data_IF_123412190701
#
_entry.id   IF_123412190701
#
_cell.length_a   1.000
_cell.length_b   1.000
_cell.length_c   1.000
_cell.angle_alpha   90.00
_cell.angle_beta   90.00
_cell.angle_gamma   90.00
#
_symmetry.space_group_name_H-M   'P 1'
#
loop_
_entity.id
_entity.type
_entity.pdbx_description
1 polymer ?
#
# COMPACT_ATOMS: atom_id res chain seq x y z
N UNK A 1 -6.24 3.04 17.37
CA UNK A 1 -4.51 3.20 16.99
C UNK A 1 -4.06 4.10 17.01
N UNK A 2 -4.39 5.66 16.41
CA UNK A 2 -3.79 6.65 16.29
C UNK A 2 -3.13 7.20 17.78
N UNK A 3 -4.13 7.34 18.57
CA UNK A 3 -3.88 7.51 20.18
C UNK A 3 -2.92 6.49 20.88
N UNK A 4 -2.95 5.32 20.39
CA UNK A 4 -1.55 4.14 20.96
C UNK A 4 -0.49 3.97 20.41
N UNK A 5 -0.36 4.44 19.14
CA UNK A 5 0.56 4.02 18.25
C UNK A 5 1.43 4.94 17.35
N UNK A 6 0.84 5.89 17.39
CA UNK A 6 1.18 7.37 16.45
C UNK A 6 1.56 8.02 17.15
N UNK A 7 2.40 9.01 16.33
CA UNK A 7 3.05 10.22 17.13
C UNK A 7 2.98 11.30 16.51
N UNK A 8 3.48 12.79 16.67
CA UNK A 8 3.53 14.04 16.03
C UNK A 8 3.88 14.52 15.33
N UNK A 9 3.45 14.65 14.12
CA UNK A 9 4.42 14.81 12.38
C UNK A 9 5.06 16.17 12.56
N UNK A 10 4.84 16.41 11.50
CA UNK A 10 6.35 17.50 11.01
C UNK A 10 5.12 18.59 10.94
N UNK A 11 4.01 18.61 10.76
CA UNK A 11 3.04 19.85 11.17
C UNK A 11 2.21 19.94 12.41
N UNK A 12 2.73 19.17 13.75
CA UNK A 12 1.72 19.30 14.52
C UNK A 12 0.78 18.37 14.86
N UNK A 13 0.65 17.98 13.97
CA UNK A 13 -0.30 16.69 14.16
C UNK A 13 -0.23 14.95 14.84
N UNK A 14 -1.64 14.60 15.74
CA UNK A 14 -1.34 13.41 15.81
C UNK A 14 -1.68 12.71 14.48
N UNK A 15 -0.55 11.42 14.16
CA UNK A 15 -0.31 10.78 13.21
C UNK A 15 -0.15 9.38 12.87
N UNK A 16 -0.22 8.82 12.49
CA UNK A 16 0.14 7.38 11.84
C UNK A 16 0.45 6.86 10.22
N UNK A 17 1.51 7.43 10.09
CA UNK A 17 1.62 7.20 8.89
C UNK A 17 2.97 6.42 8.53
N UNK A 18 2.47 5.10 8.49
CA UNK A 18 3.58 3.61 8.56
C UNK A 18 3.87 2.81 7.65
N UNK A 19 4.25 2.53 7.20
CA UNK A 19 4.52 1.07 6.16
C UNK A 19 4.94 -0.29 7.29
N UNK A 20 4.29 -1.30 6.52
CA UNK A 20 4.42 -2.72 7.56
C UNK A 20 4.49 -3.06 7.14
N UNK A 21 5.46 -4.68 6.74
CA UNK A 21 5.96 -5.82 6.89
C UNK A 21 5.88 -7.19 7.46
N UNK A 22 6.46 -8.38 7.65
CA UNK A 22 6.55 -9.47 8.31
C UNK A 22 7.33 -8.90 9.48
N UNK A 23 8.21 -7.34 9.11
CA UNK A 23 9.40 -7.01 10.54
C UNK A 23 8.73 -6.34 11.50
N UNK A 24 8.79 -5.55 12.17
CA UNK A 24 8.16 -4.63 13.63
C UNK A 24 9.05 -3.60 12.99
N UNK A 25 8.13 -2.63 12.58
CA UNK A 25 8.69 -1.20 12.22
C UNK A 25 8.83 -0.49 13.74
N UNK A 26 8.93 0.99 13.65
CA UNK A 26 9.34 1.70 14.52
C UNK A 26 8.27 2.26 15.35
N UNK A 27 7.05 1.82 15.23
CA UNK A 27 6.22 1.35 15.92
C UNK A 27 5.70 0.59 16.45
N UNK A 28 6.42 -0.50 16.25
CA UNK A 28 6.40 -1.78 16.81
C UNK A 28 5.20 -3.06 16.23
N UNK A 29 4.90 -2.39 14.75
CA UNK A 29 3.97 -2.57 13.92
C UNK A 29 4.47 -4.08 13.44
N UNK A 30 3.40 -4.68 12.76
CA UNK A 30 4.12 -6.06 11.91
C UNK A 30 2.78 -6.72 11.52
N UNK A 31 2.84 -7.66 10.29
CA UNK A 31 1.94 -8.36 9.34
C UNK A 31 2.47 -9.55 9.61
N UNK A 32 1.36 -10.64 10.11
CA UNK A 32 1.81 -12.05 9.65
C UNK A 32 0.34 -12.46 8.85
N UNK A 33 1.07 -14.07 8.11
CA UNK A 33 -0.32 -13.75 7.68
C UNK A 33 -1.08 -15.49 8.26
N UNK A 34 -1.79 -15.24 8.96
CA UNK A 34 -2.65 -16.73 9.54
C UNK A 34 -4.13 -16.50 9.47
N UNK A 35 -4.19 -18.26 8.81
CA UNK A 35 -5.86 -18.64 8.95
C UNK A 35 -6.47 -17.40 7.36
N UNK A 36 -5.49 -17.59 6.05
CA UNK A 36 -5.72 -16.97 4.92
C UNK A 36 -6.06 -15.67 5.45
N UNK A 37 -5.86 -14.94 6.30
CA UNK A 37 -5.89 -13.57 6.55
C UNK A 37 -4.56 -12.94 7.16
N UNK A 38 -4.64 -11.41 6.22
CA UNK A 38 -3.26 -10.42 7.01
C UNK A 38 -4.35 -9.81 8.17
N UNK A 39 -3.10 -10.38 9.03
CA UNK A 39 -3.02 -9.89 10.63
C UNK A 39 -1.97 -8.77 10.93
N UNK A 40 -2.52 -7.84 11.47
CA UNK A 40 -1.70 -6.67 11.87
C UNK A 40 -1.34 -6.78 13.16
N UNK A 41 -0.33 -6.82 13.98
CA UNK A 41 0.00 -7.38 15.39
C UNK A 41 0.92 -5.82 15.74
N UNK A 42 1.03 -5.91 17.09
CA UNK A 42 1.90 -5.10 17.40
C UNK A 42 3.04 -5.97 18.72
N UNK A 43 3.87 -5.68 18.70
CA UNK A 43 5.26 -6.37 19.81
C UNK A 43 4.97 -6.57 20.96
N UNK A 44 4.12 -5.78 21.49
CA UNK A 44 3.41 -5.81 23.04
C UNK A 44 2.00 -7.38 22.71
N UNK A 45 2.32 -7.97 21.99
CA UNK A 45 1.11 -8.89 21.37
C UNK A 45 -0.21 -8.66 20.61
N UNK A 46 -0.62 -7.34 21.11
CA UNK A 46 -1.74 -6.45 20.48
C UNK A 46 -2.10 -7.32 19.01
N UNK A 47 -3.16 -7.70 18.54
CA UNK A 47 -4.00 -7.98 17.12
C UNK A 47 -4.46 -6.67 17.07
N UNK A 48 -4.53 -5.85 16.43
CA UNK A 48 -4.49 -4.44 16.29
C UNK A 48 -6.26 -4.86 14.93
N UNK A 49 -5.38 -5.13 13.81
CA UNK A 49 -6.77 -5.11 12.76
C UNK A 49 -6.38 -7.04 11.66
N UNK A 50 -7.15 -7.33 11.02
CA UNK A 50 -7.05 -8.32 10.13
C UNK A 50 -8.41 -7.99 9.04
N UNK A 51 -7.40 -8.18 7.78
CA UNK A 51 -8.71 -8.43 6.94
C UNK A 51 -8.36 -10.35 6.12
N UNK A 52 -9.11 -10.28 6.00
CA UNK A 52 -9.94 -11.57 5.35
C UNK A 52 -8.87 -11.95 3.94
N UNK A 53 -8.09 -12.36 3.55
CA UNK A 53 -7.56 -12.55 1.69
C UNK A 53 -8.51 -12.91 1.28
N UNK A 54 -9.22 -13.54 0.86
CA UNK A 54 -10.70 -13.48 0.35
C UNK A 54 -11.12 -12.55 -0.01
N UNK A 55 -11.15 -11.43 0.88
CA UNK A 55 -11.60 -9.83 1.02
C UNK A 55 -10.67 -8.65 -0.32
N UNK A 56 -9.48 -9.46 -0.54
CA UNK A 56 -8.23 -8.64 -0.39
C UNK A 56 -8.19 -9.07 -1.86
N UNK A 57 -8.31 -10.04 -2.35
CA UNK A 57 -8.42 -11.28 -3.49
C UNK A 57 -9.25 -10.16 -4.39
N UNK A 58 -10.32 -10.64 -4.00
CA UNK A 58 -11.68 -9.93 -4.73
C UNK A 58 -11.89 -8.49 -4.92
N UNK A 59 -11.35 -7.96 -4.00
CA UNK A 59 -11.16 -6.34 -3.94
C UNK A 59 -9.92 -5.90 -5.01
N UNK A 60 -8.95 -6.80 -5.34
CA UNK A 60 -7.77 -6.57 -6.26
C UNK A 60 -8.68 -7.01 -7.86
N UNK A 61 -9.16 -8.05 -7.98
CA UNK A 61 -9.78 -8.86 -9.12
C UNK A 61 -10.90 -8.09 -9.70
N UNK A 62 -11.61 -7.36 -8.74
CA UNK A 62 -13.07 -6.21 -9.30
C UNK A 62 -11.96 -4.99 -9.94
N UNK A 63 -10.78 -4.70 -9.24
CA UNK A 63 -10.40 -3.25 -9.68
C UNK A 63 -9.69 -3.29 -10.44
N UNK A 64 -8.75 -4.31 -10.47
CA UNK A 64 -7.88 -4.71 -11.37
C UNK A 64 -8.00 -5.26 -12.33
N UNK A 65 -8.85 -5.51 -13.11
CA UNK A 65 -9.06 -6.97 -14.09
C UNK A 65 -7.80 -6.84 -15.34
N UNK A 66 -7.32 -5.71 -15.72
CA UNK A 66 -6.35 -5.21 -16.72
C UNK A 66 -6.26 -3.52 -15.64
N UNK A 67 -4.51 -3.20 -16.13
CA UNK A 67 -4.01 -2.20 -15.56
C UNK A 67 -3.17 -1.32 -16.91
N UNK A 68 -3.36 0.05 -16.94
CA UNK A 68 -2.68 0.49 -17.61
C UNK A 68 -1.10 1.47 -16.80
N UNK A 69 -0.11 1.31 -16.94
CA UNK A 69 0.93 2.09 -16.17
C UNK A 69 1.53 2.80 -16.84
N UNK A 70 1.37 4.01 -16.47
CA UNK A 70 1.89 5.23 -17.52
C UNK A 70 3.29 5.83 -16.62
N UNK A 71 4.28 6.12 -17.05
CA UNK A 71 5.48 6.37 -16.84
C UNK A 71 5.54 8.11 -17.13
N UNK A 72 6.02 8.80 -16.51
CA UNK A 72 6.56 10.47 -16.66
C UNK A 72 7.99 10.91 -16.32
N UNK A 73 8.63 11.11 -16.74
CA UNK A 73 9.48 12.35 -16.50
C UNK A 73 9.07 13.38 -16.18
N UNK A 74 9.25 14.18 -14.84
CA UNK A 74 9.41 14.87 -14.01
C UNK A 74 10.14 16.20 -14.41
N UNK A 75 10.19 17.52 -14.10
CA UNK A 75 10.54 18.81 -14.43
C UNK A 75 10.01 19.98 -13.77
N UNK A 76 10.69 20.69 -12.82
CA UNK A 76 10.21 22.19 -12.62
C UNK A 76 10.64 23.32 -13.28
N UNK A 77 10.02 24.06 -13.61
CA UNK A 77 10.38 25.02 -14.77
C UNK A 77 10.99 26.49 -13.88
N UNK A 78 11.23 27.45 -14.03
CA UNK A 78 11.49 28.74 -13.90
C UNK A 78 10.29 29.76 -13.22
N UNK A 79 9.53 28.98 -12.98
CA UNK A 79 8.21 29.54 -12.84
C UNK A 79 7.75 28.53 -11.51
N UNK A 80 8.87 27.65 -11.09
CA UNK A 80 8.13 26.59 -9.59
C UNK A 80 7.15 25.67 -10.21
N UNK A 81 6.29 25.73 -11.81
CA UNK A 81 5.66 24.78 -11.90
C UNK A 81 6.05 23.45 -12.52
N UNK A 82 5.58 22.41 -12.06
CA UNK A 82 5.41 20.90 -11.58
C UNK A 82 5.22 20.62 -13.47
N UNK A 83 6.29 19.96 -14.56
CA UNK A 83 5.69 19.28 -15.50
C UNK A 83 5.92 17.94 -15.69
N UNK A 84 4.82 17.26 -16.52
CA UNK A 84 5.20 16.02 -16.51
C UNK A 84 5.22 15.48 -17.94
N UNK A 85 6.36 14.67 -18.26
CA UNK A 85 6.19 14.37 -19.87
C UNK A 85 6.11 12.81 -19.51
N UNK A 86 5.30 12.66 -20.32
CA UNK A 86 4.53 10.95 -20.29
C UNK A 86 5.00 10.21 -21.75
N UNK A 87 5.82 9.29 -21.42
CA UNK A 87 7.10 8.74 -22.55
C UNK A 87 7.17 7.17 -22.47
N UNK A 88 6.32 6.70 -21.54
CA UNK A 88 6.41 5.27 -21.36
C UNK A 88 5.12 4.69 -21.11
N UNK A 89 4.22 3.80 -21.50
CA UNK A 89 3.42 3.11 -20.92
C UNK A 89 3.36 1.19 -21.19
N UNK A 90 2.65 0.34 -19.79
CA UNK A 90 2.51 -0.74 -20.00
C UNK A 90 1.08 -1.19 -20.23
N UNK A 91 0.50 -1.84 -20.71
CA UNK A 91 -1.13 -2.79 -20.73
C UNK A 91 -0.52 -4.09 -19.76
N UNK A 92 -1.31 -4.64 -18.69
CA UNK A 92 -1.07 -5.63 -17.60
C UNK A 92 -2.30 -6.09 -17.84
N UNK A 93 -2.35 -7.37 -18.18
CA UNK A 93 -3.33 -8.36 -17.90
C UNK A 93 -3.31 -9.88 -17.58
N UNK A 94 -4.47 -10.30 -17.48
CA UNK A 94 -4.24 -11.86 -16.70
C UNK A 94 -3.88 -11.75 -15.32
N UNK A 95 -4.57 -10.86 -14.03
CA UNK A 95 -4.44 -10.97 -13.03
C UNK A 95 -4.17 -12.14 -12.37
N UNK A 96 -3.31 -12.54 -11.61
CA UNK A 96 -3.16 -13.41 -10.86
C UNK A 96 -3.48 -13.19 -9.28
N UNK A 97 -4.34 -13.90 -8.91
CA UNK A 97 -5.04 -13.56 -8.00
C UNK A 97 -4.55 -14.56 -6.38
N UNK A 98 -3.95 -16.12 -6.75
CA UNK A 98 -3.97 -17.21 -6.05
C UNK A 98 -2.33 -16.34 -5.45
N UNK A 99 -2.02 -15.63 -5.96
CA UNK A 99 -0.09 -15.17 -5.40
C UNK A 99 -0.31 -13.95 -4.31
N UNK A 100 -1.48 -13.04 -4.08
CA UNK A 100 -1.47 -12.48 -3.33
C UNK A 100 -0.96 -12.18 -1.72
N UNK A 101 -1.72 -12.93 -0.80
CA UNK A 101 -1.40 -13.44 0.20
C UNK A 101 0.29 -13.94 0.36
N UNK A 102 0.60 -14.85 -0.76
CA UNK A 102 2.45 -15.11 -0.35
C UNK A 102 2.73 -13.97 -0.72
N UNK A 103 2.77 -12.99 -1.78
CA UNK A 103 3.54 -11.80 -1.65
C UNK A 103 3.64 -10.78 -0.84
N UNK A 104 2.48 -10.88 0.27
CA UNK A 104 2.29 -10.12 1.78
C UNK A 104 3.44 -10.98 2.30
N UNK A 105 3.42 -12.48 2.89
CA UNK A 105 4.07 -13.28 3.26
C UNK A 105 5.92 -12.67 3.15
N UNK A 106 6.24 -12.54 1.77
CA UNK A 106 7.39 -12.59 1.47
C UNK A 106 7.71 -11.14 1.38
N UNK A 107 7.03 -10.04 2.05
CA UNK A 107 7.61 -9.11 1.80
C UNK A 107 7.19 -7.99 0.46
N UNK A 108 6.57 -8.44 -0.50
CA UNK A 108 6.89 -7.74 -1.70
C UNK A 108 5.38 -7.06 -1.77
N UNK A 109 4.40 -7.64 -0.90
CA UNK A 109 3.49 -6.64 -0.68
C UNK A 109 3.43 -6.02 0.33
N UNK A 110 3.77 -4.76 0.78
CA UNK A 110 3.44 -4.34 2.11
C UNK A 110 2.25 -3.51 2.11
N UNK A 111 2.21 -3.02 3.57
CA UNK A 111 0.65 -2.72 4.08
C UNK A 111 0.84 -1.03 4.70
N UNK A 112 0.47 -0.72 4.40
CA UNK A 112 0.49 1.21 4.65
C UNK A 112 -0.91 1.67 5.20
N UNK A 113 -0.69 1.78 6.65
CA UNK A 113 -1.30 2.40 7.64
C UNK A 113 -1.23 4.31 7.50
N UNK A 114 -2.10 4.76 7.23
CA UNK A 114 -2.06 6.02 6.72
C UNK A 114 -3.41 7.12 7.15
N UNK A 115 -3.26 7.29 8.75
CA UNK A 115 -4.26 8.40 8.92
C UNK A 115 -3.85 9.45 10.07
N UNK A 116 -4.52 10.34 10.50
CA UNK A 116 -4.00 11.48 11.50
C UNK A 116 -5.49 12.10 12.13
N UNK A 117 -5.34 12.49 12.75
CA UNK A 117 -6.49 13.22 13.97
C UNK A 117 -6.09 15.32 12.99
N UNK A 118 -7.49 15.37 12.63
CA UNK A 118 -7.99 17.11 12.34
C UNK A 118 -7.90 17.55 13.42
N UNK A 119 -7.51 19.06 13.28
CA UNK A 119 -7.74 19.92 13.91
C UNK A 119 -8.81 20.03 15.16
N UNK A 120 -10.06 19.72 14.71
CA UNK A 120 -11.33 19.29 15.35
C UNK A 120 -11.18 17.74 16.22
N UNK A 121 -10.35 17.39 16.22
CA UNK A 121 -10.28 15.77 16.55
C UNK A 121 -10.22 14.81 15.99
N UNK A 122 -11.47 14.87 15.00
CA UNK A 122 -11.51 14.08 13.65
C UNK A 122 -10.91 13.24 12.81
N UNK A 123 -11.09 11.60 12.89
CA UNK A 123 -10.12 10.81 12.07
C UNK A 123 -10.11 10.96 10.79
N UNK A 124 -8.99 11.82 10.31
CA UNK A 124 -9.11 11.48 8.48
C UNK A 124 -8.17 10.01 8.52
N UNK A 125 -8.70 9.41 7.75
CA UNK A 125 -8.31 7.89 7.07
C UNK A 125 -8.01 7.98 5.84
N UNK A 126 -6.91 7.69 5.20
CA UNK A 126 -6.81 7.40 3.89
C UNK A 126 -6.85 5.93 3.11
N UNK A 127 -7.35 5.23 3.95
CA UNK A 127 -7.83 3.64 3.80
C UNK A 127 -6.14 3.32 3.71
N UNK A 128 -6.39 2.02 4.68
CA UNK A 128 -5.07 1.10 4.74
C UNK A 128 -4.90 0.96 2.98
N UNK A 129 -3.31 0.43 2.74
CA UNK A 129 -3.33 0.20 1.36
C UNK A 129 -1.86 -0.98 0.92
N UNK A 130 -2.38 -1.40 0.64
CA UNK A 130 -1.74 -3.15 0.00
C UNK A 130 -1.04 -2.54 -1.08
N UNK A 131 0.35 -1.90 -1.00
CA UNK A 131 1.20 -1.71 -1.68
C UNK A 131 2.35 -2.91 -2.94
N UNK A 132 2.69 -2.73 -3.99
CA UNK A 132 3.54 -3.60 -4.37
C UNK A 132 4.93 -2.45 -5.06
N UNK A 133 5.92 -2.98 -5.06
CA UNK A 133 7.20 -1.86 -5.64
C UNK A 133 7.10 -2.69 -7.45
N UNK A 134 6.91 -1.16 -8.07
CA UNK A 134 6.44 -1.59 -9.76
C UNK A 134 7.66 -2.86 -10.20
N UNK A 135 8.45 -3.07 -9.82
CA UNK A 135 9.24 -4.19 -10.30
C UNK A 135 9.09 -5.59 -9.97
N UNK A 136 8.33 -5.72 -9.37
CA UNK A 136 7.63 -6.88 -8.96
C UNK A 136 6.03 -7.17 -9.81
N UNK A 137 5.70 -6.15 -10.85
CA UNK A 137 3.55 -6.38 -11.19
C UNK A 137 3.79 -7.42 -12.25
N UNK A 138 5.01 -8.27 -12.65
CA UNK A 138 4.58 -9.53 -13.46
C UNK A 138 4.19 -10.58 -12.21
N UNK A 139 4.41 -10.35 -10.98
CA UNK A 139 4.12 -11.30 -9.91
C UNK A 139 2.72 -11.45 -10.31
N UNK A 140 1.65 -10.10 -10.40
CA UNK A 140 0.69 -10.14 -9.52
C UNK A 140 -0.29 -10.19 -11.47
N UNK A 141 0.69 -10.37 -12.75
CA UNK A 141 -0.54 -10.40 -14.15
C UNK A 141 0.81 -10.69 -14.71
N UNK A 142 0.46 -11.21 -15.19
CA UNK A 142 0.55 -12.96 -16.60
C UNK A 142 1.41 -11.99 -17.75
N UNK A 143 0.55 -11.30 -18.12
CA UNK A 143 1.47 -10.44 -19.65
C UNK A 143 1.17 -9.31 -19.14
N UNK A 144 2.04 -8.62 -19.86
CA UNK A 144 2.59 -7.20 -19.62
C UNK A 144 3.08 -6.83 -21.43
N UNK A 145 2.52 -5.68 -21.50
CA UNK A 145 2.74 -5.37 -23.32
C UNK A 145 3.07 -3.69 -23.14
N UNK A 146 3.94 -3.19 -24.08
CA UNK A 146 4.80 -1.85 -23.66
C UNK A 146 3.49 -1.22 -25.31
N UNK A 147 2.90 -0.16 -24.24
CA UNK A 147 1.73 0.54 -25.38
C UNK A 147 2.91 1.81 -26.25
N UNK A 148 3.49 2.19 -25.35
CA UNK A 148 4.61 3.80 -26.22
C UNK A 148 5.98 3.16 -25.50
#
# INVERSE_FOLDING_TARGET
MIEKYGYIDTNGRSSLYCTVNSTPNNQGLYVKIEQEAVKLYHVDGSLIAEWAGENLINSFMKKMPALVIVYADARTNSEEKEKFWFNEAFYLTQPNEGNLLDLVKQDIIVVDVRMHLRENGSVRNHGTAFRIDERFWNLCFGNREKLI
#
